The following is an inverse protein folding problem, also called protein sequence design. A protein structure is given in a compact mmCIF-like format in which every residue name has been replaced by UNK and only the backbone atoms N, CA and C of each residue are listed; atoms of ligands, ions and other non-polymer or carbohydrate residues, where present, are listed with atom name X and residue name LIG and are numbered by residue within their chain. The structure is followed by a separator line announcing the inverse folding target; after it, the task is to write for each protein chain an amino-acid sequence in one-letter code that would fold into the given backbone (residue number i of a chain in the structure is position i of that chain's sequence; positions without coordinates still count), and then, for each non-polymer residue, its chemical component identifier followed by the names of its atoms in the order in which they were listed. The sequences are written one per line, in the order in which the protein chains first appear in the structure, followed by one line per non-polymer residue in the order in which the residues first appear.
data_IF_569014874006
#
_entry.id   IF_569014874006
#
_cell.length_a   1.000
_cell.length_b   1.000
_cell.length_c   1.000
_cell.angle_alpha   90.00
_cell.angle_beta   90.00
_cell.angle_gamma   90.00
#
_symmetry.space_group_name_H-M   'P 1'
#
loop_
_entity.id
_entity.type
_entity.pdbx_description
1 polymer ?
#
# COMPACT_ATOMS: atom_id res chain seq x y z
N UNK A 1 12.02 15.18 2.12
CA UNK A 1 11.85 16.02 0.49
C UNK A 1 11.93 17.26 0.19
N UNK A 2 11.78 18.06 -0.81
CA UNK A 2 11.84 19.27 -1.15
C UNK A 2 10.37 19.51 -0.60
N UNK A 3 10.61 21.94 -0.82
CA UNK A 3 8.95 21.73 -0.50
C UNK A 3 8.28 21.85 -1.82
N UNK A 4 9.09 21.47 -3.07
CA UNK A 4 7.84 21.42 -4.58
C UNK A 4 7.37 20.00 -4.41
N UNK A 5 8.17 18.90 -3.80
CA UNK A 5 7.71 18.31 -3.84
C UNK A 5 6.64 17.84 -2.43
N UNK A 6 6.57 18.18 -1.26
CA UNK A 6 5.62 18.46 -0.37
C UNK A 6 4.34 19.12 -0.98
N UNK A 7 4.90 20.29 -1.08
CA UNK A 7 3.56 21.02 -1.77
C UNK A 7 2.78 19.94 -3.32
N UNK A 8 3.49 19.05 -3.72
CA UNK A 8 2.55 18.64 -4.79
C UNK A 8 2.07 17.49 -3.95
N UNK A 9 2.89 16.44 -2.64
CA UNK A 9 1.69 15.67 -2.13
C UNK A 9 0.63 16.25 -1.62
N UNK A 10 1.01 17.62 -0.55
CA UNK A 10 -0.43 18.24 0.13
C UNK A 10 -1.16 18.81 -1.65
N UNK A 11 -1.53 18.72 -2.49
CA UNK A 11 -2.08 18.86 -3.46
C UNK A 11 -2.92 17.48 -4.10
N UNK A 12 -1.99 16.64 -4.65
CA UNK A 12 -2.64 15.77 -5.18
C UNK A 12 -2.79 14.59 -4.14
N UNK A 13 -2.54 14.32 -3.31
CA UNK A 13 -2.71 13.11 -2.07
C UNK A 13 -1.34 11.53 -2.05
N UNK A 14 0.01 12.37 -3.06
CA UNK A 14 0.66 10.87 -3.38
C UNK A 14 1.83 11.68 -3.84
N UNK A 15 3.33 10.72 -3.84
CA UNK A 15 4.33 11.01 -4.21
C UNK A 15 5.35 9.75 -4.76
N UNK A 16 5.83 9.76 -5.66
CA UNK A 16 6.33 8.86 -6.11
C UNK A 16 7.67 9.21 -6.23
N UNK A 17 8.54 8.64 -5.30
CA UNK A 17 9.87 8.58 -4.91
C UNK A 17 10.83 7.77 -6.52
N UNK A 18 11.40 8.37 -7.15
CA UNK A 18 12.18 7.34 -7.68
C UNK A 18 13.41 6.65 -7.18
N UNK A 19 13.80 5.48 -7.35
CA UNK A 19 14.92 4.75 -7.10
C UNK A 19 15.43 5.27 -5.67
N UNK A 20 14.54 5.29 -5.02
CA UNK A 20 14.59 5.26 -3.35
C UNK A 20 15.78 4.28 -2.79
N UNK A 21 14.96 2.78 -3.06
CA UNK A 21 16.10 1.53 -2.94
C UNK A 21 17.28 1.12 -4.48
N UNK A 22 18.34 1.03 -4.10
CA UNK A 22 19.07 0.94 -5.29
C UNK A 22 18.93 -1.17 -5.80
N UNK A 23 19.54 -1.12 -7.11
CA UNK A 23 19.26 -2.18 -7.32
C UNK A 23 19.95 -3.68 -6.79
N UNK A 24 20.69 -3.56 -5.82
CA UNK A 24 21.35 -4.28 -4.70
C UNK A 24 20.22 -4.17 -3.87
N UNK A 25 19.71 -3.45 -3.36
CA UNK A 25 18.89 -3.57 -2.33
C UNK A 25 17.37 -4.07 -2.82
N UNK A 26 16.62 -4.03 -3.89
CA UNK A 26 16.15 -4.73 -4.65
C UNK A 26 16.47 -6.14 -4.49
N UNK A 27 17.77 -6.50 -4.92
CA UNK A 27 17.48 -8.10 -5.24
C UNK A 27 17.65 -9.09 -4.13
N UNK A 28 18.03 -8.23 -3.72
CA UNK A 28 18.22 -9.17 -1.42
C UNK A 28 16.58 -9.12 -1.19
N UNK A 29 15.95 -7.95 -1.23
CA UNK A 29 14.46 -8.28 -0.72
C UNK A 29 13.78 -9.09 -1.86
N UNK A 30 13.82 -8.88 -3.28
CA UNK A 30 13.48 -10.28 -3.72
C UNK A 30 13.44 -11.49 -3.48
N UNK A 31 14.98 -11.92 -3.23
CA UNK A 31 14.61 -12.95 -2.15
C UNK A 31 14.52 -13.28 -1.47
N UNK A 32 14.36 -12.98 -0.08
CA UNK A 32 13.40 -12.87 0.79
C UNK A 32 11.87 -12.53 0.61
N UNK A 33 11.26 -11.67 -0.31
CA UNK A 33 9.86 -12.14 -0.79
C UNK A 33 9.66 -13.55 -1.02
N UNK A 34 10.57 -13.86 -2.54
CA UNK A 34 10.16 -15.06 -2.54
C UNK A 34 10.42 -16.38 -1.92
N UNK A 35 11.09 -15.99 -0.86
CA UNK A 35 11.54 -17.48 0.35
C UNK A 35 10.28 -16.70 1.58
N UNK A 36 9.34 -16.00 1.46
CA UNK A 36 8.22 -15.76 2.40
C UNK A 36 7.07 -16.80 1.63
N UNK A 37 6.76 -16.24 0.51
CA UNK A 37 6.04 -17.00 -0.38
C UNK A 37 6.29 -18.14 -0.01
N UNK A 38 7.56 -18.67 -0.77
CA UNK A 38 7.37 -20.27 -0.47
C UNK A 38 6.93 -21.23 0.40
N UNK A 39 7.43 -20.27 1.62
CA UNK A 39 7.44 -20.82 2.89
C UNK A 39 5.58 -20.96 3.03
N UNK A 40 5.17 -19.71 2.41
CA UNK A 40 4.08 -19.60 2.82
C UNK A 40 2.82 -20.91 2.29
N UNK A 41 3.26 -20.92 0.85
CA UNK A 41 2.55 -22.03 0.06
C UNK A 41 2.50 -23.42 0.60
N UNK A 42 4.05 -23.72 1.38
CA UNK A 42 4.16 -24.93 2.14
C UNK A 42 3.47 -24.99 3.24
N UNK A 43 2.89 -23.83 4.16
CA UNK A 43 2.39 -23.99 5.19
C UNK A 43 0.63 -24.44 4.92
N UNK A 44 0.37 -24.24 3.44
CA UNK A 44 -1.04 -24.52 3.45
C UNK A 44 -2.00 -23.58 3.96
N UNK A 45 -1.89 -22.16 4.15
CA UNK A 45 -2.18 -21.02 4.32
C UNK A 45 -3.09 -20.50 3.57
N UNK A 46 -4.28 -20.12 3.90
CA UNK A 46 -4.91 -19.66 2.95
C UNK A 46 -4.53 -17.72 2.87
N UNK A 47 -3.93 -17.30 2.13
CA UNK A 47 -3.30 -16.29 2.50
C UNK A 47 -3.59 -15.23 1.08
N UNK A 48 -4.90 -15.50 0.83
CA UNK A 48 -5.73 -14.74 -0.87
C UNK A 48 -6.79 -13.48 0.06
N UNK A 49 -5.89 -12.88 -0.38
CA UNK A 49 -6.94 -11.60 -0.10
C UNK A 49 -8.09 -10.91 -0.83
N UNK A 50 -9.24 -11.39 -0.59
CA UNK A 50 -10.45 -10.64 -1.69
C UNK A 50 -11.29 -10.01 -1.00
N UNK A 51 -11.50 -9.02 -1.44
CA UNK A 51 -12.69 -8.29 -0.88
C UNK A 51 -14.10 -9.32 -0.67
N UNK A 52 -14.38 -9.65 0.50
CA UNK A 52 -15.71 -10.58 0.40
C UNK A 52 -17.03 -9.88 1.32
N UNK A 53 -17.25 -8.90 0.64
CA UNK A 53 -18.61 -8.35 1.01
C UNK A 53 -19.71 -8.33 -0.49
N UNK A 54 -20.67 -8.12 0.00
CA UNK A 54 -21.85 -8.69 -1.38
C UNK A 54 -21.92 -7.67 -2.08
N UNK A 55 -21.72 -6.76 -1.65
CA UNK A 55 -21.22 -5.62 -2.68
C UNK A 55 -20.25 -5.10 -3.71
N UNK A 56 -19.28 -6.36 -3.37
CA UNK A 56 -18.04 -6.31 -4.27
C UNK A 56 -18.06 -7.62 -5.62
N UNK A 57 -19.29 -8.49 -4.97
CA UNK A 57 -18.89 -10.16 -5.70
C UNK A 57 -19.18 -9.29 -6.82
N UNK A 58 -19.76 -8.52 -7.66
CA UNK A 58 -19.73 -7.90 -9.35
C UNK A 58 -18.65 -7.53 -9.68
N UNK A 59 -17.47 -7.20 -9.11
CA UNK A 59 -16.54 -6.82 -9.51
C UNK A 59 -15.16 -7.47 -9.14
N UNK A 60 -14.69 -8.64 -8.56
CA UNK A 60 -13.93 -9.38 -8.25
C UNK A 60 -14.41 -10.88 -8.81
N UNK A 61 -13.17 -10.96 -9.59
CA UNK A 61 -13.01 -12.25 -10.16
C UNK A 61 -13.03 -13.48 -9.47
N UNK A 62 -14.13 -14.84 -9.24
CA UNK A 62 -14.03 -15.57 -8.48
C UNK A 62 -12.46 -16.48 -8.26
N UNK A 63 -11.87 -16.11 -9.53
CA UNK A 63 -10.66 -16.59 -9.97
C UNK A 63 -8.95 -16.02 -9.63
N UNK A 64 -9.27 -15.23 -9.16
CA UNK A 64 -8.24 -14.15 -9.32
C UNK A 64 -7.49 -14.28 -7.86
N UNK A 65 -6.27 -14.08 -7.89
CA UNK A 65 -5.63 -14.20 -6.37
C UNK A 65 -5.26 -12.95 -6.17
N UNK A 66 -4.88 -12.60 -4.99
CA UNK A 66 -3.74 -11.86 -4.25
C UNK A 66 -3.15 -12.45 -3.27
N UNK A 67 -1.91 -12.90 -3.09
CA UNK A 67 -1.23 -13.52 -2.02
C UNK A 67 -0.62 -12.57 -1.13
N UNK A 68 -1.08 -12.25 0.21
CA UNK A 68 -0.18 -11.28 0.92
C UNK A 68 -0.03 -11.96 2.39
N UNK A 69 0.24 -11.35 3.08
CA UNK A 69 0.94 -11.51 4.62
C UNK A 69 1.41 -10.34 5.29
N UNK A 70 1.29 -10.30 6.91
CA UNK A 70 1.54 -8.86 7.56
C UNK A 70 2.86 -9.15 8.05
N UNK A 71 3.45 -8.14 8.43
CA UNK A 71 4.81 -7.85 9.55
C UNK A 71 6.08 -8.60 9.57
N UNK A 72 5.80 -8.84 7.68
CA UNK A 72 6.72 -9.37 7.54
C UNK A 72 8.59 -8.73 7.60
N UNK A 73 8.65 -7.69 8.59
CA UNK A 73 10.00 -7.38 9.35
C UNK A 73 10.00 -7.78 10.80
N UNK A 74 9.03 -8.48 11.13
CA UNK A 74 8.88 -9.51 12.49
C UNK A 74 10.01 -10.94 12.36
N UNK A 75 9.89 -11.33 10.94
CA UNK A 75 10.22 -12.32 10.70
C UNK A 75 11.44 -12.32 9.62
N UNK A 76 11.75 -11.27 9.18
CA UNK A 76 12.95 -11.39 8.09
C UNK A 76 13.79 -9.58 8.40
N UNK A 77 14.53 -10.36 8.52
CA UNK A 77 15.80 -8.83 8.73
C UNK A 77 16.12 -8.04 7.38
N UNK A 78 15.91 -8.73 6.34
CA UNK A 78 15.94 -7.47 4.91
C UNK A 78 14.86 -6.90 5.20
N UNK A 79 13.59 -7.18 5.52
CA UNK A 79 12.60 -6.57 5.82
C UNK A 79 12.23 -5.31 6.43
N UNK A 80 13.13 -5.70 8.27
CA UNK A 80 13.22 -4.72 9.26
C UNK A 80 14.47 -3.60 8.57
N UNK A 81 15.21 -3.96 8.07
CA UNK A 81 16.06 -2.99 7.39
C UNK A 81 15.86 -2.17 6.33
N UNK A 82 14.80 -2.47 5.31
CA UNK A 82 14.10 -1.87 4.34
C UNK A 82 13.19 -0.74 5.56
N UNK A 83 11.82 -1.22 6.26
CA UNK A 83 11.04 -0.34 6.97
C UNK A 83 12.43 1.14 7.93
N UNK A 84 13.55 0.81 8.23
CA UNK A 84 14.43 1.58 8.69
C UNK A 84 14.94 2.53 7.66
N UNK A 85 14.94 2.55 6.37
CA UNK A 85 15.77 3.11 5.68
C UNK A 85 15.57 4.39 5.53
N UNK A 86 16.96 5.33 6.15
CA UNK A 86 16.68 6.27 6.05
C UNK A 86 16.58 7.70 5.39
N UNK A 87 16.64 7.20 4.16
CA UNK A 87 15.81 8.22 3.34
C UNK A 87 14.35 7.75 2.91
N UNK A 88 13.71 6.83 2.94
CA UNK A 88 12.52 6.65 3.36
C UNK A 88 11.63 7.64 4.37
N UNK A 89 12.45 7.46 5.78
CA UNK A 89 12.14 7.39 6.83
C UNK A 89 12.07 9.13 6.56
N UNK A 90 13.19 10.52 5.96
CA UNK A 90 13.59 11.21 6.04
C UNK A 90 12.27 11.93 5.33
N UNK A 91 11.40 11.46 3.94
CA UNK A 91 10.73 11.59 2.96
C UNK A 91 9.20 11.58 4.49
N UNK A 92 9.13 10.60 5.23
CA UNK A 92 7.88 10.67 5.93
C UNK A 92 7.90 11.48 7.10
N UNK A 93 8.92 11.61 7.66
CA UNK A 93 9.26 12.78 8.64
C UNK A 93 9.12 13.59 7.90
N UNK A 94 9.13 14.46 6.29
CA UNK A 94 8.44 15.58 5.96
C UNK A 94 7.10 15.71 5.65
N UNK A 95 6.72 14.28 5.58
CA UNK A 95 4.69 14.01 5.64
C UNK A 95 3.77 14.05 6.55
N UNK A 96 4.38 13.91 7.71
CA UNK A 96 3.83 13.61 9.34
C UNK A 96 4.67 14.28 10.47
N UNK A 97 5.78 14.39 10.23
CA UNK A 97 6.88 14.80 11.38
C UNK A 97 7.60 13.90 12.24
N UNK A 98 8.77 14.55 12.86
CA UNK A 98 9.97 13.51 13.60
C UNK A 98 9.75 12.21 14.33
N UNK A 99 8.39 11.85 14.95
CA UNK A 99 8.01 11.10 16.02
C UNK A 99 7.13 10.14 14.83
N UNK A 100 7.89 9.20 14.19
CA UNK A 100 7.88 8.08 12.95
C UNK A 100 6.95 6.74 13.98
N UNK A 101 6.20 6.27 14.04
CA UNK A 101 5.40 5.10 14.21
C UNK A 101 4.96 4.13 13.03
N UNK A 102 5.66 2.93 12.78
CA UNK A 102 5.36 1.78 11.97
C UNK A 102 3.84 0.93 12.73
N UNK A 103 2.99 1.27 11.68
CA UNK A 103 1.83 0.31 12.31
C UNK A 103 1.83 -1.07 11.53
N UNK A 104 2.25 -1.14 10.69
CA UNK A 104 2.61 -2.58 9.53
C UNK A 104 3.24 -2.47 8.70
N UNK A 105 3.97 -3.64 8.57
CA UNK A 105 4.32 -3.73 6.71
C UNK A 105 2.78 -4.93 6.36
N UNK A 106 2.90 -4.94 5.27
CA UNK A 106 2.46 -6.11 4.51
C UNK A 106 2.87 -6.09 2.86
N UNK A 107 2.82 -7.81 2.57
CA UNK A 107 3.51 -7.92 1.59
C UNK A 107 2.54 -8.52 0.65
N UNK A 108 2.58 -8.06 -0.50
CA UNK A 108 1.66 -8.19 -2.07
C UNK A 108 2.33 -8.65 -3.24
N UNK A 109 1.47 -10.11 -3.36
CA UNK A 109 2.18 -10.64 -4.35
C UNK A 109 0.42 -10.65 -5.52
N UNK A 110 0.76 -9.92 -6.83
CA UNK A 110 -0.05 -10.09 -7.56
C UNK A 110 0.23 -11.21 -8.53
N UNK A 111 0.13 -12.46 -8.56
CA UNK A 111 0.59 -12.88 -9.72
C UNK A 111 0.21 -13.10 -11.50
N UNK A 112 0.72 -13.78 -12.35
CA UNK A 112 0.73 -13.50 -13.60
C UNK A 112 -0.56 -13.95 -14.24
N UNK A 113 -1.72 -13.15 -14.90
CA UNK A 113 -2.81 -13.32 -15.76
C UNK A 113 -4.15 -13.50 -14.39
N UNK A 114 -3.57 -14.22 -13.16
CA UNK A 114 -4.65 -13.81 -12.32
C UNK A 114 -4.65 -13.06 -11.22
N UNK A 115 -3.98 -12.28 -11.20
CA UNK A 115 -3.76 -11.17 -9.76
C UNK A 115 -4.92 -10.25 -10.02
N UNK A 116 -5.93 -10.43 -8.59
CA UNK A 116 -7.15 -9.57 -8.20
C UNK A 116 -7.10 -7.98 -8.73
N UNK A 117 -8.06 -7.65 -9.03
CA UNK A 117 -8.29 -5.98 -9.00
C UNK A 117 -8.34 -5.69 -7.41
N UNK A 118 -7.93 -4.28 -7.28
CA UNK A 118 -8.63 -3.37 -5.47
C UNK A 118 -9.56 -2.36 -6.41
N UNK A 119 -10.54 -2.40 -5.67
CA UNK A 119 -11.30 -1.31 -5.98
C UNK A 119 -10.68 0.20 -5.48
N UNK A 120 -11.33 1.19 -5.80
CA UNK A 120 -11.29 2.13 -5.08
C UNK A 120 -11.54 2.49 -3.87
N UNK A 121 -10.81 2.38 -2.83
CA UNK A 121 -10.89 2.58 -1.37
C UNK A 121 -10.20 3.68 -0.28
N UNK A 122 -10.23 4.34 0.44
CA UNK A 122 -9.30 4.66 1.26
C UNK A 122 -8.68 3.85 2.82
N UNK A 123 -7.58 3.96 2.94
CA UNK A 123 -6.77 2.65 4.00
C UNK A 123 -7.32 3.59 5.21
N UNK A 124 -7.82 4.87 5.60
CA UNK A 124 -8.46 4.91 7.12
C UNK A 124 -9.14 4.24 7.68
N UNK A 125 -10.21 3.86 6.65
CA UNK A 125 -11.32 2.74 7.23
C UNK A 125 -11.08 1.34 7.93
N UNK A 126 -9.38 1.27 7.05
CA UNK A 126 -9.01 0.19 8.07
C UNK A 126 -7.69 0.15 9.19
N UNK A 127 -7.32 1.19 9.23
CA UNK A 127 -6.50 1.87 10.34
C UNK A 127 -6.80 3.12 10.61
N UNK A 128 -7.64 3.88 11.54
CA UNK A 128 -8.26 5.52 11.37
C UNK A 128 -7.10 5.73 12.41
N UNK A 129 -6.54 6.54 12.57
CA UNK A 129 -5.94 7.66 13.14
C UNK A 129 -6.67 9.12 13.41
N UNK A 130 -6.99 9.39 14.81
CA UNK A 130 -6.99 10.62 14.87
C UNK A 130 -7.02 11.99 13.95
N UNK A 131 -5.90 12.28 13.73
CA UNK A 131 -5.57 13.30 12.97
C UNK A 131 -5.51 12.80 11.76
N UNK A 132 -6.04 11.89 11.22
CA UNK A 132 -5.43 10.76 9.48
C UNK A 132 -4.07 10.93 9.51
N UNK A 133 -3.08 11.04 10.23
CA UNK A 133 -1.29 10.95 9.99
C UNK A 133 -1.03 9.33 9.14
N UNK A 134 -2.05 8.56 8.95
CA UNK A 134 -1.55 7.42 8.51
C UNK A 134 -0.74 7.38 6.80
N UNK A 135 0.09 7.57 6.68
CA UNK A 135 0.63 7.14 5.55
C UNK A 135 1.04 5.64 4.61
N UNK A 136 0.78 5.16 3.43
CA UNK A 136 1.17 4.62 3.39
C UNK A 136 2.14 4.48 2.19
N UNK A 137 3.27 3.78 2.22
CA UNK A 137 4.38 3.33 1.81
C UNK A 137 4.75 2.47 0.63
N UNK A 138 4.57 2.67 -0.61
CA UNK A 138 4.77 1.29 -1.18
C UNK A 138 5.70 1.17 -2.06
N UNK A 139 6.85 0.30 -1.98
CA UNK A 139 8.02 -0.32 -2.10
C UNK A 139 7.84 -1.34 -3.60
N UNK A 140 7.93 -1.16 -4.13
CA UNK A 140 7.83 -1.83 -5.59
C UNK A 140 9.26 -2.51 -5.84
N UNK A 141 8.79 -3.91 -5.36
CA UNK A 141 10.26 -4.73 -5.95
C UNK A 141 10.54 -5.51 -7.30
N UNK A 142 9.25 -4.84 -8.34
CA UNK A 142 9.24 -5.39 -9.62
C UNK A 142 8.27 -4.11 -10.01
N UNK A 143 8.41 -4.31 -11.73
CA UNK A 143 7.95 -3.14 -12.46
C UNK A 143 6.50 -3.30 -11.94
N UNK A 144 5.75 -1.98 -11.89
CA UNK A 144 3.85 -2.09 -11.66
C UNK A 144 3.96 -0.81 -13.11
N UNK A 145 3.61 -1.64 -14.19
CA UNK A 145 2.88 -0.68 -15.35
C UNK A 145 1.75 -1.23 -15.97
N UNK A 146 0.91 -0.92 -16.92
CA UNK A 146 -0.32 -0.99 -17.25
C UNK A 146 -1.17 -2.36 -17.35
N UNK A 147 -0.48 -3.50 -17.85
CA UNK A 147 -1.03 -4.63 -17.58
C UNK A 147 -0.42 -5.05 -16.25
N UNK A 148 0.05 -4.52 -15.21
CA UNK A 148 0.45 -5.22 -14.28
C UNK A 148 -0.51 -4.91 -13.08
N UNK A 149 -1.51 -4.14 -12.94
CA UNK A 149 -2.50 -3.94 -12.21
C UNK A 149 -1.49 -2.82 -11.23
N UNK A 150 -1.20 -1.66 -12.10
CA UNK A 150 -0.77 -0.77 -11.21
C UNK A 150 -1.55 0.46 -10.53
N UNK A 151 -0.95 0.47 -9.65
CA UNK A 151 -1.88 1.41 -8.15
C UNK A 151 -2.36 2.53 -9.13
N UNK A 152 -3.77 3.01 -9.13
CA UNK A 152 -4.66 4.34 -9.41
C UNK A 152 -4.73 4.97 -7.99
N UNK A 153 -4.27 6.51 -8.49
CA UNK A 153 -5.11 7.17 -7.21
C UNK A 153 -5.71 8.59 -8.01
N UNK A 154 -6.98 8.58 -7.23
CA UNK A 154 -7.74 9.91 -7.57
C UNK A 154 -7.41 11.34 -7.01
N UNK A 155 -6.37 11.88 -7.60
CA UNK A 155 -5.72 13.13 -7.13
C UNK A 155 -6.19 14.03 -6.63
N UNK A 156 -6.09 14.56 -5.00
CA UNK A 156 -6.99 15.00 -4.71
C UNK A 156 -7.73 14.69 -3.52
N UNK A 157 -8.37 13.52 -3.42
CA UNK A 157 -9.40 12.75 -2.92
C UNK A 157 -9.28 12.90 -1.76
N UNK A 158 -8.15 12.93 -0.84
CA UNK A 158 -7.53 12.91 0.54
C UNK A 158 -8.44 14.32 1.08
N UNK A 159 -8.87 15.91 0.27
CA UNK A 159 -9.47 16.51 1.03
C UNK A 159 -11.15 16.36 0.93
N UNK A 160 -11.56 15.10 0.23
CA UNK A 160 -12.85 14.86 0.84
C UNK A 160 -12.88 14.42 2.18
N UNK A 161 -11.68 14.21 2.72
CA UNK A 161 -11.49 13.79 4.44
C UNK A 161 -12.13 12.25 4.02
N UNK A 162 -12.75 11.86 5.17
CA UNK A 162 -13.35 10.59 5.55
C UNK A 162 -14.47 10.08 4.96
N UNK A 163 -14.19 9.42 3.99
CA UNK A 163 -16.06 9.25 3.21
C UNK A 163 -16.12 7.50 3.60
N UNK A 164 -17.46 7.17 3.71
CA UNK A 164 -18.19 6.70 4.85
C UNK A 164 -18.20 5.31 4.18
N UNK A 165 -17.57 3.52 4.52
CA UNK A 165 -18.21 3.05 3.81
C UNK A 165 -19.75 2.66 3.93
N UNK A 166 -19.20 1.94 2.62
CA UNK A 166 -20.89 0.97 2.57
C UNK A 166 -21.10 -0.61 3.17
N UNK A 167 -20.04 -1.40 3.14
CA UNK A 167 -20.71 -2.51 3.38
C UNK A 167 -19.36 -2.80 4.90
N UNK A 168 -18.98 -2.20 5.69
CA UNK A 168 -18.48 -2.09 7.26
C UNK A 168 -16.65 -2.41 6.51
N UNK A 169 -16.72 -2.63 5.47
CA UNK A 169 -15.04 -2.67 5.04
C UNK A 169 -14.55 -1.71 4.41
N UNK A 170 -13.79 -1.65 3.18
CA UNK A 170 -13.70 -0.08 2.49
C UNK A 170 -14.05 0.10 0.93
N UNK A 171 -15.08 -0.82 0.37
CA UNK A 171 -15.87 -0.34 -0.31
C UNK A 171 -16.80 0.55 -0.29
N UNK A 172 -16.64 1.72 -1.13
CA UNK A 172 -18.06 2.78 -1.46
C UNK A 172 -18.69 3.27 -2.37
N UNK A 173 -19.93 2.54 -2.32
CA UNK A 173 -20.48 2.94 -3.21
C UNK A 173 -20.39 3.99 -3.93
N UNK A 174 -21.28 4.78 -3.23
CA UNK A 174 -21.15 6.40 -3.99
C UNK A 174 -19.50 6.69 -4.77
N UNK A 175 -18.75 6.44 -4.48
CA UNK A 175 -17.50 6.77 -4.85
C UNK A 175 -17.67 5.44 -6.63
N UNK A 176 -17.63 4.56 -6.75
CA UNK A 176 -18.04 3.94 -7.40
C UNK A 176 -18.50 4.32 -8.33
N UNK A 177 -19.83 4.84 -8.37
CA UNK A 177 -20.86 5.48 -8.75
C UNK A 177 -20.38 6.56 -9.56
N UNK A 178 -19.46 7.28 -8.83
CA UNK A 178 -18.64 9.04 -9.03
C UNK A 178 -17.60 8.72 -9.77
N UNK A 179 -16.70 7.64 -9.64
CA UNK A 179 -15.02 7.55 -9.77
C UNK A 179 -14.75 6.31 -10.63
N UNK A 180 -14.66 6.41 -11.92
CA UNK A 180 -14.16 4.87 -12.41
C UNK A 180 -12.25 4.39 -12.04
N UNK A 181 -12.27 3.33 -11.88
CA UNK A 181 -11.00 3.65 -11.30
C UNK A 181 -10.07 3.55 -12.42
N UNK A 182 -10.72 2.99 -13.90
CA UNK A 182 -9.86 3.24 -15.30
C UNK A 182 -9.62 4.93 -15.44
N UNK A 183 -10.62 6.31 -14.77
CA UNK A 183 -10.36 7.66 -15.17
C UNK A 183 -9.32 7.94 -13.50
N UNK A 184 -8.64 6.99 -12.77
CA UNK A 184 -7.53 7.66 -11.73
C UNK A 184 -6.50 7.82 -12.28
N UNK A 185 -5.48 8.61 -11.44
CA UNK A 185 -4.83 8.69 -12.12
C UNK A 185 -3.24 7.78 -12.49
N UNK A 186 -3.06 6.86 -13.45
CA UNK A 186 -2.16 5.85 -13.27
C UNK A 186 -0.78 6.10 -12.87
N UNK A 187 -0.01 5.53 -11.31
CA UNK A 187 1.12 5.29 -11.54
C UNK A 187 2.30 4.39 -11.65
N UNK A 188 3.04 4.05 -12.72
CA UNK A 188 3.93 3.82 -13.25
C UNK A 188 5.22 3.27 -12.27
N UNK A 189 5.65 2.39 -12.09
CA UNK A 189 6.83 2.36 -11.08
C UNK A 189 7.54 1.42 -11.44
N UNK A 190 9.06 1.13 -11.49
CA UNK A 190 10.16 0.70 -11.13
C UNK A 190 10.54 0.09 -10.37
N UNK A 191 11.06 -1.19 -10.46
CA UNK A 191 11.76 -1.78 -9.10
C UNK A 191 12.81 -0.90 -8.64
N UNK A 192 12.33 -0.52 -7.11
CA UNK A 192 13.20 0.58 -6.20
C UNK A 192 12.62 1.85 -6.05
N UNK A 193 11.48 2.08 -6.72
CA UNK A 193 10.41 3.27 -6.69
C UNK A 193 9.73 2.89 -5.36
N UNK A 194 9.25 3.99 -4.69
CA UNK A 194 8.27 3.83 -3.49
C UNK A 194 7.01 4.86 -3.85
N UNK A 195 6.33 4.51 -3.56
CA UNK A 195 4.79 5.37 -3.48
C UNK A 195 4.08 5.54 -2.51
N UNK A 196 4.09 6.86 -1.88
CA UNK A 196 3.49 7.66 -0.55
C UNK A 196 2.15 7.95 -1.13
N UNK A 197 1.23 7.84 -0.37
CA UNK A 197 -0.16 8.17 -0.51
C UNK A 197 -0.81 8.42 0.67
N UNK A 198 -1.09 9.72 0.84
CA UNK A 198 -2.38 10.02 2.41
C UNK A 198 -3.39 8.96 2.45
N UNK A 199 -3.62 8.34 3.91
CA UNK A 199 -4.56 7.32 4.14
C UNK A 199 -6.10 7.79 3.83
N UNK A 200 -6.46 9.00 3.31
CA UNK A 200 -7.78 9.51 2.90
C UNK A 200 -7.70 9.31 1.21
N UNK A 201 -6.91 8.74 0.90
CA UNK A 201 -6.10 8.98 -1.08
C UNK A 201 -7.43 8.07 -1.45
N UNK A 202 -8.48 8.26 -1.74
CA UNK A 202 -8.98 7.12 -3.20
C UNK A 202 -8.03 6.52 -3.79
N UNK A 203 -7.60 5.37 -3.61
CA UNK A 203 -6.78 4.66 -4.51
C UNK A 203 -7.53 3.17 -4.94
N UNK A 204 -6.77 2.64 -5.92
CA UNK A 204 -7.03 0.86 -6.85
C UNK A 204 -6.16 0.54 -7.35
N UNK A 205 -6.75 -0.60 -8.19
CA UNK A 205 -5.59 -1.05 -9.09
C UNK A 205 -6.54 -2.48 -9.91
N UNK A 206 -6.02 -2.14 -11.23
CA UNK A 206 -6.88 -3.16 -12.02
C UNK A 206 -6.34 -4.68 -11.86
N UNK A 207 -6.70 -5.71 -12.46
CA UNK A 207 -6.30 -6.91 -11.88
C UNK A 207 -4.74 -6.87 -12.94
N UNK A 208 -3.95 -7.61 -12.68
CA UNK A 208 -2.55 -8.32 -13.43
C UNK A 208 -2.90 -9.34 -14.41
N UNK A 209 -2.69 -8.49 -15.99
CA UNK A 209 -3.01 -9.58 -16.98
C UNK A 209 -1.89 -9.50 -17.77
N UNK A 210 -0.78 -9.08 -17.34
CA UNK A 210 0.85 -9.66 -17.40
C UNK A 210 0.81 -11.17 -17.69
N UNK A 211 2.30 -11.52 -18.08
CA UNK A 211 3.40 -12.76 -17.91
C UNK A 211 3.91 -12.64 -16.54
N UNK A 212 4.08 -11.46 -15.74
CA UNK A 212 4.96 -11.24 -15.07
C UNK A 212 3.97 -10.87 -13.23
N UNK A 213 4.76 -11.38 -12.17
CA UNK A 213 4.03 -10.67 -11.09
C UNK A 213 5.03 -9.67 -10.77
N UNK A 214 3.82 -8.82 -9.78
CA UNK A 214 3.56 -7.72 -9.27
C UNK A 214 3.82 -7.70 -7.83
N UNK A 215 4.76 -7.22 -7.23
CA UNK A 215 5.80 -7.46 -5.82
C UNK A 215 5.78 -6.14 -5.61
N UNK A 216 5.17 -5.86 -4.52
CA UNK A 216 5.07 -4.86 -3.56
C UNK A 216 5.27 -5.17 -1.81
N UNK A 217 5.81 -4.29 -1.25
CA UNK A 217 5.83 -4.26 0.18
C UNK A 217 4.83 -2.76 0.64
N UNK A 218 3.70 -2.93 1.35
CA UNK A 218 3.05 -1.75 2.04
C UNK A 218 3.82 -1.98 3.28
N UNK A 219 3.99 -0.59 3.53
CA UNK A 219 4.39 -0.15 4.71
C UNK A 219 3.44 1.18 5.04
N UNK A 220 2.85 0.81 6.51
CA UNK A 220 2.09 1.87 7.12
C UNK A 220 2.29 2.59 8.37
N UNK A 221 2.88 3.84 8.24
CA UNK A 221 3.57 5.00 8.88
C UNK A 221 2.17 5.79 9.78
N UNK A 222 2.37 6.24 10.49
CA UNK A 222 1.56 7.30 11.14
C UNK A 222 2.38 7.84 12.12
N UNK A 223 2.27 9.02 12.99
CA UNK A 223 2.68 10.51 13.84
C UNK A 223 2.80 9.53 15.20
N UNK A 224 4.22 9.75 16.09
CA UNK A 224 3.90 9.36 17.24
C UNK A 224 2.88 10.34 17.70
N UNK A 225 2.72 11.46 17.70
CA UNK A 225 2.20 12.28 18.03
C UNK A 225 0.60 12.36 17.73
N UNK A 226 -0.26 11.33 16.79
CA UNK A 226 -1.54 10.78 16.35
C UNK A 226 -1.94 9.52 17.72
N UNK A 227 -3.17 9.49 17.80
CA UNK A 227 -3.48 8.54 18.31
C UNK A 227 -4.36 7.41 17.75
N UNK A 228 -4.04 5.76 17.32
CA UNK A 228 -4.87 5.03 17.09
C UNK A 228 -6.30 5.11 17.50
N UNK A 229 -7.57 4.63 16.84
CA UNK A 229 -8.72 4.85 17.32
C UNK A 229 -9.32 4.07 17.44
N UNK A 230 -9.09 2.69 17.16
CA UNK A 230 -8.75 1.87 17.29
C UNK A 230 -8.01 0.41 16.91
N UNK A 231 -7.55 -0.70 18.18
CA UNK A 231 -6.62 -1.32 17.68
C UNK A 231 -6.68 -2.50 16.66
N UNK A 232 -5.45 -2.81 15.74
CA UNK A 232 -5.99 -3.87 14.66
C UNK A 232 -5.23 -4.74 15.03
N UNK A 233 -5.47 -5.87 14.19
CA UNK A 233 -4.27 -7.19 14.08
C UNK A 233 -3.08 -6.91 13.86
N UNK A 234 -2.86 -5.86 12.88
CA UNK A 234 -1.90 -5.73 12.22
C UNK A 234 -0.46 -5.10 13.05
N UNK A 235 -1.33 -4.30 13.98
CA UNK A 235 -0.42 -2.58 14.49
C UNK A 235 0.46 -3.60 15.70
N UNK A 236 1.63 -3.28 15.37
CA UNK A 236 3.04 -3.51 15.54
C UNK A 236 3.42 -2.29 16.78
N UNK A 237 2.88 -0.97 16.50
CA UNK A 237 3.31 0.02 17.34
C UNK A 237 4.89 0.40 17.33
N UNK A 238 5.29 0.21 16.56
CA UNK A 238 7.37 0.13 16.45
C UNK A 238 7.82 1.61 16.69
N UNK A 239 8.16 2.01 17.22
CA UNK A 239 9.06 3.46 17.31
C UNK A 239 10.27 3.16 16.26
N UNK A 240 10.25 4.04 14.67
CA UNK A 240 11.48 3.87 13.88
C UNK A 240 12.34 5.19 13.91
N UNK A 241 11.40 6.27 14.48
CA UNK A 241 12.66 7.36 14.64
C UNK A 241 11.16 8.69 15.46
N UNK A 242 11.85 8.93 16.53
CA UNK A 242 11.53 10.01 18.00
C UNK A 242 12.49 11.56 17.72
#
# INVERSE_FOLDING_TARGET
MNRKALSKFNQQSFYLARGLFTQNAIFYLNKEFDRIIDQINTGNENINARWNSKLTRDIEDPDSVVLHTHNVQCYSQPMLKMVQNKKLLDIVESLIGGDIILHHTKLFLKPPKVGSAFPLHQDWSYFPTQNNSMIAAVVHLSESKAQMGRIRVVKGSHQMGRVKNSDGHSYIKDIHERHDLSSAHAVDADAGDVLFFHCCSLHGSKPNESNNPRKTILIQLYSGKDKIEYSTHANVQLTLRG
#
